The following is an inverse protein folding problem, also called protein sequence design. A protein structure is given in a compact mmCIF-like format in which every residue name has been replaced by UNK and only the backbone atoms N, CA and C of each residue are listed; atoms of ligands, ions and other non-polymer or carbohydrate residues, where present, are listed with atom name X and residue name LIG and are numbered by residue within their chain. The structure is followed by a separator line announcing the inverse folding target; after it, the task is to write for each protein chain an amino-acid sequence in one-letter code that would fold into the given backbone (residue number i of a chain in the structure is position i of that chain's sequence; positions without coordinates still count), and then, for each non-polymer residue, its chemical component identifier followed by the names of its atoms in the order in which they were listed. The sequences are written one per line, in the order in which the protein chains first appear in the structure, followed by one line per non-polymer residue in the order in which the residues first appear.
data_IF_799464702771
#
_entry.id   IF_799464702771
#
_cell.length_a   1.000
_cell.length_b   1.000
_cell.length_c   1.000
_cell.angle_alpha   90.00
_cell.angle_beta   90.00
_cell.angle_gamma   90.00
#
_symmetry.space_group_name_H-M   'P 1'
#
loop_
_entity.id
_entity.type
_entity.pdbx_description
1 polymer ?
#
# COMPACT_ATOMS: atom_id res chain seq x y z
N UNK A 1 -8.42 -25.04 1.78
CA UNK A 1 -9.18 -24.81 2.11
C UNK A 1 -9.99 -25.95 2.06
N UNK A 2 -9.71 -27.13 1.17
CA UNK A 2 -10.70 -28.24 1.19
C UNK A 2 -10.18 -29.17 2.79
N UNK A 3 -9.18 -28.89 3.57
CA UNK A 3 -8.86 -30.26 4.70
C UNK A 3 -9.26 -28.85 5.70
N UNK A 4 -9.56 -27.98 5.75
CA UNK A 4 -10.03 -26.84 6.69
C UNK A 4 -11.01 -27.51 7.37
N UNK A 5 -11.28 -27.51 8.60
CA UNK A 5 -12.30 -28.12 9.71
C UNK A 5 -13.58 -26.89 9.18
N UNK A 6 -14.80 -27.27 9.76
CA UNK A 6 -16.23 -26.46 9.78
C UNK A 6 -16.01 -24.95 10.44
N UNK A 7 -15.20 -24.84 11.36
CA UNK A 7 -15.40 -23.90 12.48
C UNK A 7 -13.89 -23.34 12.25
N UNK A 8 -13.16 -23.52 11.39
CA UNK A 8 -11.56 -23.61 11.15
C UNK A 8 -11.28 -22.07 10.22
N UNK A 9 -10.16 -21.41 10.97
CA UNK A 9 -9.84 -20.10 10.54
C UNK A 9 -7.97 -20.64 9.62
N UNK A 10 -8.00 -20.02 8.43
CA UNK A 10 -7.01 -20.41 7.50
C UNK A 10 -6.63 -18.38 7.05
N UNK A 11 -4.93 -18.37 7.46
CA UNK A 11 -4.49 -17.31 7.06
C UNK A 11 -4.00 -17.30 6.02
N UNK A 12 -3.51 -17.27 5.02
CA UNK A 12 -2.07 -17.33 3.82
C UNK A 12 -1.76 -15.88 3.07
N UNK A 13 -0.22 -16.00 3.09
CA UNK A 13 0.14 -14.90 2.65
C UNK A 13 0.53 -15.20 0.97
N UNK A 14 -0.01 -14.30 -0.09
CA UNK A 14 0.31 -14.38 -1.51
C UNK A 14 0.92 -12.85 -1.50
N UNK A 15 1.42 -13.30 -3.01
CA UNK A 15 1.58 -12.19 -3.56
C UNK A 15 0.80 -11.10 -4.01
N UNK A 16 0.33 -9.74 -4.03
CA UNK A 16 -0.72 -9.00 -4.25
C UNK A 16 -1.04 -9.12 -5.79
N UNK A 17 -0.53 -10.04 -6.65
CA UNK A 17 -0.99 -10.08 -7.83
C UNK A 17 -2.41 -11.41 -8.28
N UNK A 18 -2.67 -12.16 -7.41
CA UNK A 18 -3.75 -13.20 -6.65
C UNK A 18 -4.90 -12.29 -6.40
N UNK A 19 -5.03 -10.70 -5.85
CA UNK A 19 -5.90 -9.96 -5.64
C UNK A 19 -6.54 -9.46 -6.92
N UNK A 20 -6.19 -9.42 -8.24
CA UNK A 20 -6.84 -9.22 -9.42
C UNK A 20 -6.54 -9.57 -10.51
N UNK A 21 -5.67 -10.80 -10.73
CA UNK A 21 -5.28 -10.91 -11.86
C UNK A 21 -6.37 -12.23 -12.11
N UNK A 22 -7.09 -11.83 -14.01
CA UNK A 22 -7.89 -12.93 -14.56
C UNK A 22 -7.81 -14.43 -14.61
N UNK A 23 -8.51 -14.79 -15.27
CA UNK A 23 -8.36 -16.00 -15.59
C UNK A 23 -8.39 -16.90 -14.54
N UNK A 24 -7.84 -18.49 -14.27
CA UNK A 24 -8.36 -19.26 -13.55
C UNK A 24 -8.08 -18.53 -12.00
N UNK A 25 -7.09 -17.49 -11.66
CA UNK A 25 -7.39 -17.28 -10.24
C UNK A 25 -8.75 -15.91 -10.03
N UNK A 26 -8.80 -15.15 -10.97
CA UNK A 26 -10.11 -14.34 -11.14
C UNK A 26 -11.29 -15.60 -10.67
N UNK A 27 -11.76 -16.77 -11.41
CA UNK A 27 -12.79 -17.86 -11.39
C UNK A 27 -12.67 -18.45 -9.76
N UNK A 28 -11.24 -18.84 -9.56
CA UNK A 28 -10.92 -19.38 -7.92
C UNK A 28 -11.42 -18.05 -6.97
N UNK A 29 -11.26 -16.76 -7.11
CA UNK A 29 -11.79 -15.85 -6.38
C UNK A 29 -13.43 -16.22 -6.41
N UNK A 30 -14.26 -15.27 -7.25
CA UNK A 30 -15.17 -15.52 -7.23
C UNK A 30 -16.38 -16.15 -6.41
N UNK A 31 -15.97 -17.82 -7.22
CA UNK A 31 -16.17 -19.27 -6.69
C UNK A 31 -16.03 -19.04 -4.69
N UNK A 32 -14.67 -18.43 -4.13
CA UNK A 32 -14.65 -18.73 -2.87
C UNK A 32 -15.38 -18.00 -2.16
N UNK A 33 -15.94 -16.39 -2.83
CA UNK A 33 -16.49 -15.51 -2.28
C UNK A 33 -18.14 -15.58 -2.56
N UNK A 34 -18.25 -15.90 -3.87
CA UNK A 34 -19.86 -15.98 -4.20
C UNK A 34 -20.29 -17.08 -3.81
N UNK A 35 -19.76 -18.31 -4.45
CA UNK A 35 -20.09 -19.82 -4.01
C UNK A 35 -19.74 -20.13 -2.76
N UNK A 36 -18.34 -19.96 -1.91
CA UNK A 36 -18.68 -20.53 -0.83
C UNK A 36 -18.42 -19.31 0.30
N UNK A 37 -18.63 -18.18 -0.29
CA UNK A 37 -18.73 -17.32 1.05
C UNK A 37 -17.62 -17.78 2.49
N UNK A 38 -16.40 -17.69 2.18
CA UNK A 38 -15.35 -17.91 2.44
C UNK A 38 -14.27 -17.05 3.37
N UNK A 39 -13.96 -16.23 2.20
CA UNK A 39 -13.22 -14.79 2.59
C UNK A 39 -13.70 -13.89 3.67
N UNK A 40 -13.47 -13.85 4.52
CA UNK A 40 -12.87 -12.96 5.50
C UNK A 40 -12.74 -11.80 5.71
N UNK A 41 -11.15 -11.58 5.37
CA UNK A 41 -10.63 -10.30 5.28
C UNK A 41 -9.44 -10.46 4.07
N UNK A 42 -9.09 -9.20 3.33
CA UNK A 42 -7.65 -9.28 3.14
C UNK A 42 -7.23 -8.12 3.67
N UNK A 43 -5.70 -8.62 3.66
CA UNK A 43 -4.64 -7.47 4.63
C UNK A 43 -3.44 -7.27 3.77
N UNK A 44 -3.68 -5.83 3.04
CA UNK A 44 -2.40 -5.53 2.36
C UNK A 44 -0.91 -5.02 3.25
N UNK A 45 0.23 -5.89 3.04
CA UNK A 45 1.78 -5.30 4.01
C UNK A 45 2.49 -4.99 3.24
N UNK A 46 3.62 -4.07 3.79
CA UNK A 46 4.12 -3.20 2.91
C UNK A 46 4.99 -4.31 2.32
N UNK A 47 5.94 -3.28 1.45
CA UNK A 47 6.65 -3.92 0.01
C UNK A 47 7.98 -4.47 1.21
N UNK A 48 8.64 -5.60 0.40
CA UNK A 48 9.80 -5.56 0.81
C UNK A 48 10.21 -5.98 2.17
N UNK A 49 9.34 -7.00 2.50
CA UNK A 49 9.36 -7.53 4.00
C UNK A 49 9.73 -9.15 4.04
N UNK A 50 9.73 -9.33 2.71
CA UNK A 50 10.08 -10.94 2.49
C UNK A 50 11.70 -10.71 2.32
N UNK A 51 12.49 -12.30 2.33
CA UNK A 51 13.73 -11.93 2.09
C UNK A 51 13.76 -12.55 0.33
N UNK A 52 14.55 -11.94 -0.34
CA UNK A 52 14.70 -11.82 -1.43
C UNK A 52 13.74 -11.14 -2.55
N UNK A 53 12.73 -10.71 -2.07
CA UNK A 53 11.40 -9.89 -3.37
C UNK A 53 11.09 -8.58 -2.64
N UNK A 54 11.17 -7.57 -3.34
CA UNK A 54 10.60 -6.22 -3.23
C UNK A 54 8.78 -6.09 -3.08
N UNK A 55 8.30 -7.06 -3.91
CA UNK A 55 6.97 -7.37 -4.68
C UNK A 55 5.80 -7.49 -2.90
N UNK A 56 5.20 -6.37 -2.69
CA UNK A 56 3.97 -6.03 -2.03
C UNK A 56 3.40 -7.53 -2.08
N UNK A 57 3.13 -7.73 -0.43
CA UNK A 57 2.19 -9.21 -0.45
C UNK A 57 0.80 -8.76 0.70
N UNK A 58 0.17 -9.54 0.29
CA UNK A 58 -0.86 -9.76 1.35
C UNK A 58 -1.41 -10.98 2.15
N UNK A 59 -2.10 -10.86 3.21
CA UNK A 59 -2.92 -12.02 3.96
C UNK A 59 -3.85 -12.12 3.36
N UNK A 60 -4.40 -13.55 3.02
CA UNK A 60 -5.99 -13.72 2.93
C UNK A 60 -6.33 -14.70 4.30
N UNK A 61 -7.62 -14.14 4.63
CA UNK A 61 -8.44 -14.57 5.61
C UNK A 61 -9.43 -15.40 5.19
N UNK A 62 -9.27 -16.96 5.85
CA UNK A 62 -10.29 -17.57 5.28
C UNK A 62 -10.83 -18.20 6.36
N UNK A 63 -12.41 -18.10 6.38
CA UNK A 63 -13.09 -19.24 7.56
C UNK A 63 -14.33 -20.10 6.84
N UNK A 64 -14.30 -21.19 7.41
CA UNK A 64 -15.83 -21.75 6.51
C UNK A 64 -17.01 -21.54 7.41
N UNK A 65 -17.15 -21.09 9.14
CA UNK A 65 -18.03 -20.20 9.27
C UNK A 65 -17.67 -18.96 9.98
N UNK A 66 -18.41 -17.94 9.07
CA UNK A 66 -18.17 -16.49 8.66
C UNK A 66 -18.74 -15.80 10.27
N UNK A 67 -18.58 -15.22 11.13
CA UNK A 67 -19.27 -13.93 11.83
C UNK A 67 -19.95 -13.10 11.12
N UNK A 68 -19.33 -12.19 9.93
CA UNK A 68 -19.81 -11.08 9.19
C UNK A 68 -20.32 -11.92 7.57
N UNK A 69 -21.09 -12.64 7.21
CA UNK A 69 -21.24 -13.39 6.38
C UNK A 69 -21.09 -12.34 5.03
N UNK A 70 -22.29 -10.69 5.09
CA UNK A 70 -22.31 -9.97 4.25
C UNK A 70 -21.24 -9.20 4.15
N UNK A 71 -20.20 -8.88 4.55
CA UNK A 71 -19.03 -8.34 4.21
C UNK A 71 -17.49 -8.95 3.85
N UNK A 72 -16.56 -8.10 3.26
CA UNK A 72 -15.46 -8.65 3.85
C UNK A 72 -14.50 -7.52 4.33
N UNK A 73 -13.98 -7.80 4.99
CA UNK A 73 -12.95 -6.22 5.65
C UNK A 73 -11.61 -6.28 4.61
N UNK A 74 -11.26 -5.40 4.30
CA UNK A 74 -10.32 -4.78 3.72
C UNK A 74 -8.78 -3.96 4.56
N UNK A 75 -7.93 -4.08 4.80
CA UNK A 75 -6.77 -3.43 5.36
C UNK A 75 -5.42 -3.33 4.87
N UNK A 76 -5.47 -1.70 4.48
CA UNK A 76 -3.85 -1.55 4.30
C UNK A 76 -3.05 -1.03 5.09
N UNK A 77 -1.96 -2.13 5.34
CA UNK A 77 -1.09 -1.73 6.26
C UNK A 77 0.22 -1.47 5.59
N UNK A 78 0.49 -1.06 4.09
CA UNK A 78 1.56 -0.80 3.32
C UNK A 78 2.21 -0.07 3.66
N UNK A 79 1.91 1.22 4.51
CA UNK A 79 2.68 2.28 5.20
C UNK A 79 3.32 1.84 6.22
N UNK A 80 2.49 0.94 6.89
CA UNK A 80 3.11 0.76 8.66
C UNK A 80 3.87 -0.53 8.63
N UNK A 81 5.56 0.31 8.47
CA UNK A 81 6.74 -0.40 8.77
C UNK A 81 7.82 0.35 9.23
N UNK A 82 8.84 -0.27 9.58
CA UNK A 82 10.23 0.31 9.82
C UNK A 82 11.18 -0.15 9.00
N UNK A 83 11.53 0.84 8.10
CA UNK A 83 12.33 0.68 7.10
C UNK A 83 13.53 -0.08 7.67
N UNK A 84 14.48 -1.03 7.20
CA UNK A 84 15.77 -1.52 7.38
C UNK A 84 16.77 -1.72 5.91
N UNK A 85 17.80 -1.84 6.54
CA UNK A 85 19.03 -2.27 5.41
C UNK A 85 18.87 -2.42 4.04
N UNK A 86 18.35 -3.73 4.39
CA UNK A 86 17.84 -4.45 3.34
C UNK A 86 16.54 -5.19 3.00
N UNK A 87 15.80 -4.94 4.41
CA UNK A 87 13.99 -5.34 4.34
C UNK A 87 13.39 -4.23 5.31
N UNK A 88 12.26 -4.42 4.63
CA UNK A 88 11.24 -3.31 5.67
C UNK A 88 10.42 -4.58 6.62
N UNK A 89 10.44 -4.16 8.01
CA UNK A 89 10.14 -4.69 9.34
C UNK A 89 8.94 -4.11 9.80
N UNK A 90 7.96 -5.35 10.33
CA UNK A 90 6.59 -5.02 11.01
C UNK A 90 7.39 -5.12 12.58
N UNK A 91 6.49 -4.13 12.90
CA UNK A 91 6.71 -3.92 14.57
C UNK A 91 5.27 -4.42 15.03
N UNK A 92 5.98 -5.09 16.45
CA UNK A 92 4.81 -5.26 17.16
C UNK A 92 3.09 -4.44 17.61
N UNK A 93 3.72 -2.95 16.95
CA UNK A 93 2.84 -2.17 17.09
C UNK A 93 1.87 -2.36 15.68
N UNK A 94 2.31 -2.16 15.08
CA UNK A 94 2.09 -2.49 13.60
C UNK A 94 1.22 -3.81 13.34
N UNK A 95 1.53 -4.79 14.15
CA UNK A 95 1.08 -6.02 13.96
C UNK A 95 -0.36 -6.37 14.80
N UNK A 96 -0.02 -5.10 16.44
CA UNK A 96 -1.41 -5.24 16.97
C UNK A 96 -2.31 -4.34 16.53
N UNK A 97 -2.08 -3.11 15.61
CA UNK A 97 -2.80 -2.40 15.10
C UNK A 97 -3.95 -2.91 14.13
N UNK A 98 -3.10 -4.49 13.55
CA UNK A 98 -3.60 -4.68 12.01
C UNK A 98 -4.66 -5.88 13.16
N UNK A 99 -3.99 -6.28 13.88
CA UNK A 99 -5.38 -7.59 14.95
C UNK A 99 -6.46 -6.96 15.55
N UNK A 100 -6.19 -5.80 16.51
CA UNK A 100 -7.07 -4.72 16.49
C UNK A 100 -8.46 -4.31 15.68
N UNK A 101 -7.63 -3.54 14.23
CA UNK A 101 -8.64 -3.60 13.59
C UNK A 101 -9.32 -4.54 12.75
N UNK A 102 -9.04 -5.84 12.64
CA UNK A 102 -9.13 -7.04 12.10
C UNK A 102 -10.87 -7.64 13.35
N UNK A 103 -10.26 -7.23 14.71
CA UNK A 103 -11.03 -7.35 15.87
C UNK A 103 -12.28 -6.66 15.91
N UNK A 104 -11.85 -5.51 15.59
CA UNK A 104 -12.98 -4.88 15.96
C UNK A 104 -14.16 -4.61 14.47
N UNK A 105 -13.35 -4.53 13.57
CA UNK A 105 -14.03 -4.21 11.63
C UNK A 105 -14.81 -2.52 11.90
N UNK A 106 -13.68 -1.60 13.14
CA UNK A 106 -14.18 -0.32 12.91
C UNK A 106 -13.57 0.16 11.54
N UNK A 107 -14.42 0.50 10.74
CA UNK A 107 -13.53 1.56 9.44
C UNK A 107 -12.99 2.98 10.22
N UNK A 108 -11.42 2.75 9.23
CA UNK A 108 -10.83 3.83 9.75
C UNK A 108 -10.48 4.46 8.26
N UNK A 109 -10.65 5.84 8.47
CA UNK A 109 -10.49 6.49 6.58
C UNK A 109 -8.94 6.04 6.38
N UNK A 110 -8.66 5.86 5.20
CA UNK A 110 -7.31 5.50 4.89
C UNK A 110 -6.37 4.46 5.04
N UNK A 111 -6.82 3.51 6.04
CA UNK A 111 -6.23 2.42 6.50
C UNK A 111 -7.35 1.30 6.18
N UNK A 112 -8.48 0.70 6.73
CA UNK A 112 -9.36 -0.28 6.32
C UNK A 112 -11.15 0.40 6.36
N UNK A 113 -11.50 -0.53 5.50
CA UNK A 113 -13.17 -0.23 4.88
C UNK A 113 -13.56 -1.92 5.01
N UNK A 114 -14.92 -1.89 5.22
CA UNK A 114 -15.65 -3.28 5.34
C UNK A 114 -16.86 -3.12 4.18
N UNK A 115 -16.15 -3.95 3.53
CA UNK A 115 -17.00 -3.80 1.86
C UNK A 115 -18.30 -4.74 1.97
N UNK A 116 -19.60 -4.61 1.36
CA UNK A 116 -20.28 -5.33 1.59
C UNK A 116 -20.06 -6.27 0.51
N UNK A 117 -21.15 -7.26 0.02
CA UNK A 117 -20.70 -8.56 -0.88
C UNK A 117 -20.93 -7.70 -2.28
N UNK A 118 -21.75 -6.79 -2.09
CA UNK A 118 -22.67 -5.65 -3.50
C UNK A 118 -21.45 -5.57 -4.10
N UNK A 119 -20.57 -4.47 -2.94
CA UNK A 119 -19.53 -3.61 -4.14
C UNK A 119 -18.34 -4.54 -4.09
N UNK A 120 -17.95 -5.82 -3.77
CA UNK A 120 -17.01 -7.36 -4.34
C UNK A 120 -17.81 -6.95 -5.76
N UNK A 121 -19.42 -7.27 -5.74
CA UNK A 121 -19.86 -8.45 -7.40
C UNK A 121 -19.55 -7.13 -8.06
N UNK A 122 -19.72 -5.85 -7.47
CA UNK A 122 -19.48 -4.30 -8.68
C UNK A 122 -18.75 -4.26 -9.00
N UNK A 123 -17.19 -4.47 -8.39
CA UNK A 123 -15.93 -4.25 -8.78
C UNK A 123 -15.13 -5.99 -9.14
N UNK A 124 -16.51 -7.10 -9.24
CA UNK A 124 -16.34 -8.35 -10.34
C UNK A 124 -15.37 -9.27 -9.70
N UNK A 125 -15.47 -8.91 -8.55
CA UNK A 125 -14.54 -9.86 -7.56
C UNK A 125 -13.21 -9.83 -7.67
N UNK A 126 -12.70 -8.20 -8.00
CA UNK A 126 -11.58 -7.89 -7.77
C UNK A 126 -11.61 -6.91 -6.57
N UNK A 127 -10.51 -7.81 -6.17
CA UNK A 127 -9.84 -7.45 -4.51
C UNK A 127 -8.75 -6.46 -4.72
N UNK A 128 -8.71 -5.74 -5.06
CA UNK A 128 -7.10 -5.10 -5.25
C UNK A 128 -7.44 -3.61 -4.32
N UNK A 129 -6.72 -3.85 -3.19
CA UNK A 129 -6.92 -3.10 -2.05
C UNK A 129 -7.53 -1.59 -2.36
N UNK A 130 -6.66 -1.01 -2.63
CA UNK A 130 -6.78 0.68 -3.31
C UNK A 130 -8.30 0.82 -3.97
N UNK A 131 -9.03 -0.44 -4.62
CA UNK A 131 -10.43 -0.11 -4.92
C UNK A 131 -11.04 0.23 -3.34
N UNK A 132 -10.96 -0.09 -2.66
CA UNK A 132 -11.96 -0.20 -1.40
C UNK A 132 -11.66 0.37 -0.16
N UNK A 133 -9.91 0.75 -0.03
CA UNK A 133 -9.14 1.77 0.80
C UNK A 133 -8.86 2.84 0.02
N UNK A 134 -9.18 4.27 -0.32
CA UNK A 134 -8.87 5.10 -0.85
C UNK A 134 -7.59 5.60 0.44
N UNK A 135 -5.75 5.50 0.04
CA UNK A 135 -4.89 5.94 0.54
C UNK A 135 -4.41 6.78 -0.02
N UNK A 136 -5.05 7.67 -1.04
CA UNK A 136 -4.75 9.37 -1.96
C UNK A 136 -4.65 10.12 -0.61
N UNK A 137 -3.47 10.67 -0.76
CA UNK A 137 -3.11 11.94 -0.06
C UNK A 137 -3.56 12.86 -0.88
N UNK A 138 -4.61 13.91 -0.64
CA UNK A 138 -4.31 15.53 -1.71
C UNK A 138 -3.12 15.82 -1.25
N UNK A 139 -2.00 15.96 -2.43
CA UNK A 139 -0.95 16.71 -2.60
C UNK A 139 -0.98 18.04 -2.77
N UNK A 140 0.01 19.11 -1.42
CA UNK A 140 -0.70 20.20 -1.25
C UNK A 140 -0.46 20.90 -2.60
N UNK A 141 -1.35 21.90 -2.97
CA UNK A 141 -1.35 23.02 -4.14
C UNK A 141 0.43 23.67 -4.25
N UNK A 142 0.52 23.04 -5.27
CA UNK A 142 2.20 23.91 -5.33
C UNK A 142 1.61 24.88 -6.22
N UNK A 143 1.93 26.05 -5.80
CA UNK A 143 2.19 26.98 -5.90
C UNK A 143 3.00 27.54 -6.89
N UNK A 144 2.35 27.99 -8.12
CA UNK A 144 3.63 28.21 -9.43
C UNK A 144 4.23 29.64 -8.90
N UNK A 145 3.69 30.18 -8.64
CA UNK A 145 3.93 31.42 -8.46
C UNK A 145 5.08 31.73 -7.45
N UNK A 146 5.11 30.66 -6.15
CA UNK A 146 6.04 30.62 -5.28
C UNK A 146 7.30 29.80 -5.49
N UNK A 147 6.97 29.11 -6.59
CA UNK A 147 8.21 27.86 -7.25
C UNK A 147 9.33 29.03 -8.33
N UNK A 148 8.12 29.65 -8.73
CA UNK A 148 8.73 31.02 -9.94
C UNK A 148 9.41 31.55 -9.17
N UNK A 149 9.45 31.68 -8.13
CA UNK A 149 10.12 33.28 -7.32
C UNK A 149 11.44 32.54 -6.44
N UNK A 150 11.55 30.89 -6.24
CA UNK A 150 12.51 30.79 -5.79
C UNK A 150 13.18 30.00 -6.57
N UNK A 151 13.17 29.43 -8.09
CA UNK A 151 13.69 30.11 -8.81
C UNK A 151 14.73 30.82 -9.18
N UNK A 152 14.18 32.14 -9.37
CA UNK A 152 14.75 33.17 -10.09
C UNK A 152 15.42 33.81 -8.81
N UNK A 153 15.61 33.36 -7.14
CA UNK A 153 16.30 33.56 -6.17
C UNK A 153 17.29 32.70 -6.58
N UNK A 154 17.50 31.29 -6.70
CA UNK A 154 18.27 30.50 -6.91
C UNK A 154 19.18 30.57 -8.43
N UNK A 155 18.82 31.18 -9.47
CA UNK A 155 19.54 31.19 -10.78
C UNK A 155 20.46 32.92 -10.31
N UNK A 156 20.07 34.31 -9.25
CA UNK A 156 20.95 34.72 -8.91
C UNK A 156 22.16 34.67 -7.96
N UNK A 157 21.83 33.46 -6.95
CA UNK A 157 22.55 32.97 -6.04
C UNK A 157 23.85 32.03 -7.01
N UNK A 158 23.33 31.52 -7.93
CA UNK A 158 24.16 30.63 -8.96
C UNK A 158 25.22 31.84 -9.57
N UNK A 159 24.32 32.96 -10.19
CA UNK A 159 25.58 33.79 -10.79
C UNK A 159 26.11 34.90 -9.98
N UNK A 160 25.95 34.63 -8.69
CA UNK A 160 26.71 35.36 -8.11
C UNK A 160 28.08 34.69 -7.66
N UNK A 161 27.86 33.38 -7.54
CA UNK A 161 28.62 31.76 -6.85
C UNK A 161 29.66 32.04 -8.14
N UNK A 162 29.40 31.98 -9.65
CA UNK A 162 29.65 32.00 -10.82
C UNK A 162 31.00 33.10 -10.60
N UNK A 163 30.24 34.75 -10.58
CA UNK A 163 31.36 35.33 -10.26
C UNK A 163 32.57 35.23 -9.41
N UNK A 164 32.25 35.30 -7.92
CA UNK A 164 33.23 35.01 -7.15
C UNK A 164 34.00 33.54 -7.67
N UNK A 165 33.65 32.28 -8.37
CA UNK A 165 34.72 31.43 -8.65
C UNK A 165 35.13 31.61 -10.18
N UNK A 166 35.14 32.37 -10.66
CA UNK A 166 35.94 33.12 -11.70
C UNK A 166 36.85 34.01 -11.59
N UNK A 167 36.42 34.37 -10.46
CA UNK A 167 37.35 35.73 -9.69
C UNK A 167 38.80 34.72 -9.12
N UNK A 168 38.69 33.77 -8.76
CA UNK A 168 39.27 32.64 -8.12
C UNK A 168 40.31 31.63 -9.34
N UNK A 169 39.58 31.42 -10.65
CA UNK A 169 40.00 30.83 -11.89
C UNK A 169 40.95 31.45 -12.37
N UNK A 170 40.38 32.80 -12.40
CA UNK A 170 41.49 34.02 -13.19
C UNK A 170 42.99 33.51 -12.08
N UNK A 171 42.67 33.82 -11.29
CA UNK A 171 44.10 34.13 -10.09
C UNK A 171 44.57 33.15 -10.60
N UNK A 172 44.30 31.86 -10.61
CA UNK A 172 44.55 30.45 -10.89
C UNK A 172 45.23 30.37 -12.33
N UNK A 173 44.71 30.96 -13.36
CA UNK A 173 45.05 31.13 -14.64
C UNK A 173 44.60 29.89 -15.31
N UNK A 174 43.14 29.63 -14.85
CA UNK A 174 42.35 28.62 -15.50
C UNK A 174 41.08 29.61 -16.23
N UNK A 175 40.37 28.77 -17.34
CA UNK A 175 39.67 29.20 -17.79
C UNK A 175 38.15 29.37 -17.21
N UNK A 176 37.64 30.65 -17.32
CA UNK A 176 36.49 31.30 -16.79
C UNK A 176 35.23 30.16 -16.99
N UNK A 177 33.95 30.10 -16.31
CA UNK A 177 32.92 29.41 -16.48
C UNK A 177 31.64 30.17 -16.98
#
# INVERSE_FOLDING_TARGET
IYQLSDNGTMAVVLPHGVLFRGASEGTIREYLIKEKNYLDAVIGLPANIFFGTSIPTCILVFKKCRENEDNILFIDASKDFEPGKNQNRLRDDDVNKIIETYKSRVEKPKYCHVAPLSEIAENEYNLNIPRYVDTFEEEEEIDIKVVQQDLKRIDKEIAEVDKELNVYLKELGLEEI
#
